data_IF_154597137380
#
_entry.id   IF_154597137380
#
_cell.length_a   1.000
_cell.length_b   1.000
_cell.length_c   1.000
_cell.angle_alpha   90.00
_cell.angle_beta   90.00
_cell.angle_gamma   90.00
#
_symmetry.space_group_name_H-M   'P 1'
#
loop_
_entity.id
_entity.type
_entity.pdbx_description
1 polymer ?
#
# COMPACT_ATOMS: atom_id res chain seq x y z
N UNK A 1 -40.63 -8.38 20.50
CA UNK A 1 -39.42 -8.52 19.39
C UNK A 1 -38.65 -6.93 19.23
N UNK A 2 -39.63 -6.29 19.68
CA UNK A 2 -38.75 -4.66 19.40
C UNK A 2 -38.26 -4.25 21.15
N UNK A 3 -38.65 -4.86 22.49
CA UNK A 3 -37.97 -4.82 23.26
C UNK A 3 -35.85 -4.96 23.33
N UNK A 4 -35.68 -6.54 22.58
CA UNK A 4 -34.69 -7.05 22.57
C UNK A 4 -33.53 -6.03 21.38
N UNK A 5 -34.22 -6.10 20.57
CA UNK A 5 -33.33 -5.37 19.20
C UNK A 5 -33.24 -3.51 19.66
N UNK A 6 -34.17 -2.81 21.10
CA UNK A 6 -33.36 -1.81 21.42
C UNK A 6 -31.91 -2.39 22.61
N UNK A 7 -32.24 -3.30 22.85
CA UNK A 7 -31.21 -4.01 24.30
C UNK A 7 -30.16 -4.00 23.71
N UNK A 8 -30.17 -4.48 22.51
CA UNK A 8 -28.69 -5.14 20.88
C UNK A 8 -28.37 -3.64 21.11
N UNK A 9 -29.15 -2.89 20.22
CA UNK A 9 -28.45 -1.67 20.08
C UNK A 9 -28.03 -0.67 21.13
N UNK A 10 -28.71 -0.62 22.79
CA UNK A 10 -27.87 0.18 23.60
C UNK A 10 -27.02 -0.33 23.84
N UNK A 11 -26.59 -1.70 23.88
CA UNK A 11 -25.33 -2.50 24.73
C UNK A 11 -24.25 -1.74 22.64
N UNK A 12 -24.62 -2.26 21.51
CA UNK A 12 -23.95 -1.91 20.83
C UNK A 12 -23.07 -0.22 21.10
N UNK A 13 -24.47 0.73 20.74
CA UNK A 13 -23.90 2.06 21.37
C UNK A 13 -23.42 2.18 22.49
N UNK A 14 -23.23 1.53 23.61
CA UNK A 14 -22.68 1.59 24.73
C UNK A 14 -20.93 1.51 24.57
N UNK A 15 -20.86 0.05 23.76
CA UNK A 15 -19.95 -0.59 23.31
C UNK A 15 -19.03 0.26 22.66
N UNK A 16 -19.65 1.07 21.38
CA UNK A 16 -19.42 2.37 20.31
C UNK A 16 -19.17 3.40 21.39
N UNK A 17 -19.59 4.25 22.54
CA UNK A 17 -19.32 4.75 23.19
C UNK A 17 -17.81 4.86 23.72
N UNK A 18 -17.89 3.64 24.63
CA UNK A 18 -16.91 3.21 25.48
C UNK A 18 -15.57 2.67 24.87
N UNK A 19 -15.47 2.06 23.64
CA UNK A 19 -14.88 1.71 22.83
C UNK A 19 -14.41 2.00 22.09
N UNK A 20 -15.06 2.68 21.08
CA UNK A 20 -15.42 2.86 19.58
C UNK A 20 -14.14 2.94 18.86
N UNK A 21 -13.27 3.69 19.46
CA UNK A 21 -12.01 4.23 18.78
C UNK A 21 -11.25 2.75 18.76
N UNK A 22 -11.73 1.76 19.48
CA UNK A 22 -10.37 0.71 19.74
C UNK A 22 -10.84 -0.56 18.81
N UNK A 23 -12.31 -0.63 18.99
CA UNK A 23 -13.16 -1.58 18.46
C UNK A 23 -13.56 -1.18 16.43
N UNK A 24 -13.59 0.32 16.18
CA UNK A 24 -13.47 0.83 15.13
C UNK A 24 -11.93 0.23 14.48
N UNK A 25 -10.92 0.74 14.65
CA UNK A 25 -9.67 0.09 14.63
C UNK A 25 -9.73 -1.20 14.29
N UNK A 26 -10.38 -2.24 14.96
CA UNK A 26 -10.07 -3.58 14.61
C UNK A 26 -11.12 -4.18 13.72
N UNK A 27 -12.36 -3.53 13.83
CA UNK A 27 -13.03 -3.62 12.56
C UNK A 27 -12.44 -3.38 10.88
N UNK A 28 -11.72 -2.03 11.18
CA UNK A 28 -10.69 -1.52 9.99
C UNK A 28 -9.89 -2.58 9.60
N UNK A 29 -9.09 -2.60 10.69
CA UNK A 29 -8.12 -3.86 10.67
C UNK A 29 -8.52 -5.28 9.82
N UNK A 30 -9.31 -5.91 10.60
CA UNK A 30 -10.37 -7.26 9.97
C UNK A 30 -10.86 -6.89 9.00
N UNK A 31 -11.15 -5.86 8.18
CA UNK A 31 -11.77 -5.26 6.89
C UNK A 31 -10.61 -5.33 6.27
N UNK A 32 -9.73 -4.57 6.47
CA UNK A 32 -8.50 -4.37 5.50
C UNK A 32 -7.59 -5.72 4.98
N UNK A 33 -7.56 -6.46 6.51
CA UNK A 33 -6.84 -7.53 5.90
C UNK A 33 -8.05 -8.60 5.18
N UNK A 34 -9.07 -8.64 5.21
CA UNK A 34 -9.82 -9.82 4.43
C UNK A 34 -10.03 -8.86 3.26
N UNK A 35 -10.20 -7.67 2.83
CA UNK A 35 -10.31 -7.19 1.46
C UNK A 35 -9.18 -7.66 0.58
N UNK A 36 -8.32 -6.93 1.39
CA UNK A 36 -6.70 -6.78 0.85
C UNK A 36 -6.69 -8.40 0.20
N UNK A 37 -6.83 -9.24 0.83
CA UNK A 37 -6.93 -10.92 0.23
C UNK A 37 -7.97 -10.91 -0.72
N UNK A 38 -8.92 -10.71 -0.43
CA UNK A 38 -9.83 -11.05 -1.57
C UNK A 38 -9.67 -10.19 -2.74
N UNK A 39 -9.02 -9.30 -2.39
CA UNK A 39 -8.83 -8.49 -4.33
C UNK A 39 -7.59 -8.87 -4.64
N UNK A 40 -6.36 -9.12 -3.94
CA UNK A 40 -5.36 -9.87 -4.75
C UNK A 40 -5.75 -10.70 -5.56
N UNK A 41 -6.59 -12.30 -4.64
CA UNK A 41 -7.24 -13.46 -5.09
C UNK A 41 -7.71 -12.77 -6.34
N UNK A 42 -8.73 -11.91 -6.51
CA UNK A 42 -9.68 -11.67 -7.58
C UNK A 42 -9.04 -11.02 -8.62
N UNK A 43 -8.29 -9.99 -8.46
CA UNK A 43 -7.72 -9.54 -9.36
C UNK A 43 -6.36 -8.76 -9.70
N UNK A 44 -5.53 -9.47 -8.70
CA UNK A 44 -4.00 -8.74 -9.40
C UNK A 44 -3.24 -9.92 -10.10
N UNK A 45 -3.11 -10.08 -10.99
CA UNK A 45 -2.18 -10.87 -12.02
C UNK A 45 -0.96 -10.30 -12.40
N UNK A 46 -0.03 -11.31 -11.59
CA UNK A 46 1.76 -10.60 -12.10
C UNK A 46 1.99 -10.40 -13.79
N UNK A 47 1.92 -9.36 -14.57
CA UNK A 47 1.98 -9.49 -15.79
C UNK A 47 3.40 -9.98 -16.11
N UNK A 48 3.83 -10.97 -17.08
CA UNK A 48 4.76 -11.64 -17.48
C UNK A 48 5.71 -10.77 -18.11
N UNK A 49 6.01 -9.59 -18.07
CA UNK A 49 6.49 -8.10 -19.16
C UNK A 49 7.54 -7.31 -18.21
N UNK A 50 8.18 -7.08 -18.56
CA UNK A 50 9.38 -5.68 -18.42
C UNK A 50 9.34 -4.85 -19.08
N UNK A 51 8.94 -3.60 -18.70
CA UNK A 51 8.90 -3.14 -17.00
C UNK A 51 7.86 -2.76 -16.96
N UNK A 52 6.90 -3.85 -17.33
CA UNK A 52 5.20 -3.65 -17.37
C UNK A 52 4.37 -4.26 -15.75
N UNK A 53 5.86 -5.44 -15.49
CA UNK A 53 5.53 -5.86 -13.81
C UNK A 53 5.92 -5.04 -12.72
N UNK A 54 6.86 -4.13 -12.84
CA UNK A 54 7.18 -3.43 -11.91
C UNK A 54 6.51 -2.19 -11.98
N UNK A 55 5.57 -1.48 -13.25
CA UNK A 55 4.66 -0.70 -13.13
C UNK A 55 3.06 -1.02 -12.28
N UNK A 56 3.07 -2.03 -13.00
CA UNK A 56 1.95 -2.41 -12.01
C UNK A 56 1.37 -3.27 -11.01
N UNK A 57 3.01 -3.52 -10.66
CA UNK A 57 2.84 -3.28 -9.12
C UNK A 57 3.04 -2.67 -8.20
N UNK A 58 3.72 -1.43 -8.55
CA UNK A 58 3.97 -0.12 -7.87
C UNK A 58 2.56 0.62 -8.08
N UNK A 59 1.40 0.19 -9.04
CA UNK A 59 -0.14 1.07 -9.28
C UNK A 59 -0.79 0.17 -8.31
N UNK A 60 -0.22 -0.84 -7.66
CA UNK A 60 -1.08 -1.42 -6.61
C UNK A 60 -1.08 -1.19 -5.87
N UNK A 61 0.25 -0.76 -5.26
CA UNK A 61 0.93 -0.69 -3.80
C UNK A 61 0.78 0.85 -3.04
N UNK A 62 0.75 1.62 -4.36
CA UNK A 62 0.82 3.51 -4.19
C UNK A 62 -0.43 3.78 -4.42
N UNK A 63 -1.08 2.97 -5.39
CA UNK A 63 -2.16 3.95 -5.98
C UNK A 63 -3.17 3.88 -4.77
N UNK A 64 -3.57 2.80 -4.21
CA UNK A 64 -4.78 3.61 -2.87
C UNK A 64 -4.20 3.94 -1.75
N UNK A 65 -2.97 3.66 -1.72
CA UNK A 65 -2.14 4.31 -0.39
C UNK A 65 -2.48 5.82 -0.69
N UNK A 66 -2.19 6.38 -2.22
CA UNK A 66 -2.14 7.75 -2.17
C UNK A 66 -3.69 8.00 -2.24
N UNK A 67 -4.85 7.31 -3.06
CA UNK A 67 -6.12 7.55 -2.39
C UNK A 67 -6.58 7.74 -1.23
N UNK A 68 -6.48 6.56 -0.20
CA UNK A 68 -6.56 6.77 1.44
C UNK A 68 -5.70 7.91 1.88
N UNK A 69 -4.51 8.81 1.40
CA UNK A 69 -4.11 9.75 1.91
C UNK A 69 -4.46 11.06 1.67
N UNK A 70 -5.22 11.10 0.40
CA UNK A 70 -6.19 12.16 0.11
C UNK A 70 -7.56 11.94 0.37
N UNK A 71 -8.12 11.14 0.74
CA UNK A 71 -9.69 10.66 1.40
C UNK A 71 -9.19 11.11 3.13
N UNK A 72 -7.59 10.93 3.80
CA UNK A 72 -7.25 11.22 4.78
C UNK A 72 -7.71 12.80 5.50
N UNK A 73 -6.64 13.13 3.88
CA UNK A 73 -6.54 15.17 4.06
C UNK A 73 -7.97 15.29 4.10
N UNK A 74 -8.68 15.05 3.44
CA UNK A 74 -10.36 15.20 2.82
C UNK A 74 -10.65 15.54 3.89
N UNK A 75 -11.15 14.23 4.72
CA UNK A 75 -12.34 14.10 5.57
C UNK A 75 -11.86 14.84 7.05
N UNK A 76 -10.43 15.22 6.83
CA UNK A 76 -9.98 16.14 8.52
C UNK A 76 -10.24 17.51 8.21
N UNK A 77 -11.54 17.81 9.01
CA UNK A 77 -11.71 18.67 9.25
C UNK A 77 -10.86 20.08 9.46
N UNK A 78 -9.79 19.75 10.08
CA UNK A 78 -8.33 20.89 10.43
C UNK A 78 -8.05 21.34 9.04
N UNK A 79 -7.78 20.76 8.09
CA UNK A 79 -7.32 20.95 6.29
C UNK A 79 -8.69 21.63 6.19
N UNK A 80 -9.54 21.46 6.36
CA UNK A 80 -10.41 22.75 5.75
C UNK A 80 -10.42 23.90 6.16
N UNK A 81 -10.14 23.63 7.49
CA UNK A 81 -10.10 25.19 8.32
C UNK A 81 -8.42 25.75 8.23
N UNK A 82 -7.43 25.15 7.82
CA UNK A 82 -6.10 25.42 7.25
C UNK A 82 -6.70 26.40 6.04
N UNK A 83 -7.07 25.65 5.52
CA UNK A 83 -7.47 26.04 3.34
C UNK A 83 -8.71 26.84 3.17
N UNK A 84 -9.54 26.95 3.89
CA UNK A 84 -10.74 27.93 4.37
C UNK A 84 -10.61 29.55 4.66
N UNK A 85 -9.77 30.29 3.86
CA UNK A 85 -9.62 31.83 3.99
C UNK A 85 -8.01 31.71 3.80
N UNK A 86 -7.46 31.42 3.32
CA UNK A 86 -5.89 31.43 3.31
C UNK A 86 -5.74 32.87 2.22
N UNK A 87 -6.58 33.31 1.25
CA UNK A 87 -6.18 34.09 0.65
C UNK A 87 -7.21 35.51 1.21
N UNK A 88 -8.25 34.83 1.65
CA UNK A 88 -9.19 36.52 2.56
C UNK A 88 -9.22 36.63 3.98
N UNK A 89 -7.83 36.05 4.42
CA UNK A 89 -8.20 36.49 5.63
C UNK A 89 -7.38 37.90 6.00
N UNK A 90 -8.39 38.44 6.91
CA UNK A 90 -7.63 39.36 8.01
C UNK A 90 -6.13 39.43 8.14
N UNK A 91 -4.90 39.95 7.73
CA UNK A 91 -3.90 40.37 8.02
C UNK A 91 -2.99 39.90 9.24
N UNK A 92 -4.42 40.75 10.30
CA UNK A 92 -3.85 40.18 11.66
C UNK A 92 -4.62 38.63 12.47
N UNK A 93 -5.20 37.97 11.80
CA UNK A 93 -6.19 36.79 11.89
C UNK A 93 -5.33 35.44 11.38
N UNK A 94 -4.27 35.81 10.64
CA UNK A 94 -3.53 35.04 9.84
C UNK A 94 -2.73 34.06 10.82
N UNK A 95 -2.57 32.88 11.05
CA UNK A 95 -1.75 32.20 11.60
C UNK A 95 -0.06 32.21 11.56
N UNK A 96 0.90 32.14 11.96
CA UNK A 96 2.06 32.26 11.91
C UNK A 96 2.65 31.09 10.91
N UNK A 97 3.51 31.12 10.08
CA UNK A 97 3.85 30.16 9.39
C UNK A 97 4.52 29.13 10.13
N UNK A 98 4.82 29.01 11.03
CA UNK A 98 5.46 28.16 11.88
C UNK A 98 4.00 26.98 12.51
N UNK A 99 3.08 28.29 13.42
CA UNK A 99 2.03 27.66 13.51
C UNK A 99 0.70 26.61 12.38
N UNK A 100 1.26 27.09 11.22
CA UNK A 100 0.63 26.50 10.13
C UNK A 100 1.44 25.23 9.60
N UNK A 101 2.41 25.23 9.30
CA UNK A 101 3.26 23.61 9.29
C UNK A 101 2.58 22.61 10.36
N UNK A 102 3.00 23.06 11.24
CA UNK A 102 2.93 21.99 12.64
C UNK A 102 1.07 21.78 12.95
N UNK A 103 0.49 22.41 12.45
CA UNK A 103 -0.81 21.74 12.07
C UNK A 103 -0.91 20.92 10.79
N UNK A 104 -0.16 21.79 9.62
CA UNK A 104 -0.41 20.97 8.46
C UNK A 104 0.41 19.16 8.63
N UNK A 105 1.38 19.29 9.57
CA UNK A 105 1.96 18.31 10.14
C UNK A 105 1.37 17.04 11.11
N UNK A 106 -0.20 17.69 11.79
CA UNK A 106 -1.19 16.87 12.28
C UNK A 106 -1.68 16.15 11.94
N UNK A 107 -2.43 17.39 10.58
CA UNK A 107 -2.74 16.82 9.74
C UNK A 107 -2.56 15.38 8.82
N UNK A 108 -1.44 15.80 8.26
CA UNK A 108 -0.65 14.73 7.44
C UNK A 108 -0.35 12.92 8.68
N UNK A 109 0.17 13.73 9.66
CA UNK A 109 -0.20 11.95 10.68
C UNK A 109 -0.96 11.75 10.68
N UNK A 110 -2.10 12.11 11.06
CA UNK A 110 -3.78 12.06 11.43
C UNK A 110 -4.05 10.95 10.21
N UNK A 111 -3.71 11.63 9.18
CA UNK A 111 -4.11 11.25 7.86
C UNK A 111 -3.67 9.97 7.02
N UNK A 112 -1.97 9.80 7.61
CA UNK A 112 -1.16 8.81 7.21
C UNK A 112 -1.57 6.83 7.81
N UNK A 113 -2.23 7.15 9.37
CA UNK A 113 -2.64 5.99 9.26
C UNK A 113 -3.08 5.39 8.72
N UNK A 114 -3.90 5.51 7.95
CA UNK A 114 -4.55 4.24 6.96
C UNK A 114 -3.81 3.97 5.74
N UNK A 115 -3.07 4.96 5.29
CA UNK A 115 -2.36 4.51 4.42
C UNK A 115 -1.31 3.51 5.16
N UNK A 116 -0.36 3.90 5.74
CA UNK A 116 0.37 3.13 6.67
C UNK A 116 0.07 1.60 6.69
N UNK A 117 -1.54 1.43 7.67
CA UNK A 117 -2.04 0.32 7.22
C UNK A 117 -1.96 -0.54 6.05
N UNK A 118 -2.72 0.16 5.10
CA UNK A 118 -2.73 -0.93 4.08
C UNK A 118 -1.29 -1.10 3.45
N UNK A 119 -0.51 -0.07 3.48
CA UNK A 119 1.12 -0.76 3.20
C UNK A 119 1.83 -1.33 3.79
N UNK A 120 1.34 -1.54 5.13
CA UNK A 120 1.85 -2.74 5.88
C UNK A 120 1.61 -4.41 5.49
N UNK A 121 0.31 -4.13 5.71
CA UNK A 121 -0.84 -5.48 4.89
C UNK A 121 -0.22 -5.80 3.45
N UNK A 122 0.02 -4.96 2.73
CA UNK A 122 0.73 -5.33 1.33
C UNK A 122 1.92 -6.37 1.16
N UNK A 123 2.70 -5.14 2.56
CA UNK A 123 4.42 -5.55 2.43
C UNK A 123 4.16 -6.90 3.03
N UNK A 124 3.55 -7.15 4.41
CA UNK A 124 3.40 -8.77 4.88
C UNK A 124 2.87 -9.79 3.74
N UNK A 125 2.03 -9.53 3.31
CA UNK A 125 1.54 -10.67 2.25
C UNK A 125 2.59 -11.21 0.88
N UNK A 126 3.26 -9.49 0.90
CA UNK A 126 4.44 -9.90 -0.37
C UNK A 126 4.26 -10.07 -1.73
N UNK A 127 3.10 -10.31 -2.03
CA UNK A 127 2.94 -10.37 -3.38
C UNK A 127 3.12 -9.38 -4.35
N UNK A 128 2.45 -8.38 -4.36
CA UNK A 128 3.03 -7.04 -4.80
C UNK A 128 4.31 -7.21 -5.32
N UNK A 129 5.11 -7.07 -3.93
CA UNK A 129 6.83 -6.73 -4.34
C UNK A 129 7.48 -8.08 -4.28
N UNK A 130 6.84 -9.49 -4.30
CA UNK A 130 7.14 -10.04 -5.16
C UNK A 130 7.42 -10.11 -6.95
N UNK A 131 5.97 -9.30 -7.02
CA UNK A 131 6.01 -9.01 -8.85
C UNK A 131 7.30 -8.17 -9.35
N UNK A 132 7.18 -6.95 -8.08
CA UNK A 132 7.80 -5.85 -8.63
C UNK A 132 9.28 -6.22 -8.71
N UNK A 133 10.00 -6.92 -7.73
CA UNK A 133 11.54 -7.27 -8.18
C UNK A 133 11.38 -8.57 -8.72
N UNK A 134 10.86 -9.50 -9.17
CA UNK A 134 10.84 -10.61 -9.93
C UNK A 134 12.08 -10.98 -11.02
N UNK A 135 11.87 -9.89 -11.73
CA UNK A 135 12.42 -9.54 -12.81
C UNK A 135 14.24 -9.27 -12.64
N UNK A 136 14.54 -8.93 -11.61
CA UNK A 136 16.05 -9.08 -11.38
C UNK A 136 16.30 -10.25 -11.04
N UNK A 137 15.73 -11.24 -10.80
CA UNK A 137 15.85 -12.88 -10.46
C UNK A 137 16.13 -13.86 -11.58
N UNK A 138 15.56 -12.88 -12.42
CA UNK A 138 15.80 -13.74 -14.30
C UNK A 138 16.63 -13.16 -14.75
N UNK A 139 17.40 -13.93 -14.57
CA UNK A 139 18.25 -13.90 -16.28
C UNK A 139 18.24 -14.94 -17.05
N UNK A 140 18.39 -14.56 -18.53
CA UNK A 140 18.53 -15.72 -19.16
C UNK A 140 18.85 -17.09 -19.09
N UNK A 141 19.90 -17.29 -18.54
CA UNK A 141 20.62 -18.32 -17.97
C UNK A 141 19.77 -19.02 -17.18
N UNK A 142 18.90 -18.47 -16.13
CA UNK A 142 18.58 -19.60 -15.33
C UNK A 142 16.85 -19.61 -16.20
N UNK A 143 16.14 -18.87 -17.15
CA UNK A 143 14.68 -19.14 -17.71
C UNK A 143 14.71 -20.27 -18.90
N UNK A 144 14.07 -21.53 -18.07
CA UNK A 144 13.99 -22.30 -19.74
C UNK A 144 13.64 -21.94 -20.65
N UNK A 145 12.53 -21.41 -20.79
CA UNK A 145 12.17 -20.69 -22.25
C UNK A 145 12.94 -20.06 -23.01
N UNK A 146 14.00 -19.41 -22.25
CA UNK A 146 15.51 -18.29 -22.99
C UNK A 146 16.46 -19.89 -23.53
N UNK A 147 16.66 -20.65 -22.47
CA UNK A 147 17.41 -21.60 -22.78
C UNK A 147 17.07 -22.51 -24.04
N UNK A 148 15.97 -22.58 -24.52
CA UNK A 148 15.75 -23.38 -25.76
C UNK A 148 16.04 -22.44 -27.01
N UNK A 149 17.05 -22.66 -27.57
CA UNK A 149 16.97 -21.70 -29.03
C UNK A 149 15.80 -21.77 -29.72
N UNK A 150 15.33 -23.18 -30.44
CA UNK A 150 14.22 -22.90 -31.30
C UNK A 150 13.11 -22.17 -30.82
N UNK A 151 12.92 -22.37 -29.58
CA UNK A 151 11.81 -22.08 -28.89
C UNK A 151 11.61 -20.05 -28.48
N UNK A 152 13.21 -19.54 -28.16
CA UNK A 152 13.43 -18.67 -28.17
C UNK A 152 13.68 -17.86 -29.62
N UNK A 153 13.88 -18.79 -30.52
CA UNK A 153 14.29 -18.00 -31.78
C UNK A 153 12.80 -17.43 -32.42
N UNK A 154 11.79 -18.22 -31.95
CA UNK A 154 10.54 -17.97 -32.53
C UNK A 154 9.57 -17.16 -31.47
N UNK A 155 9.88 -16.64 -30.60
CA UNK A 155 9.44 -15.67 -29.96
C UNK A 155 10.25 -14.06 -30.01
N UNK A 156 12.08 -14.37 -30.27
CA UNK A 156 12.47 -13.19 -30.80
C UNK A 156 12.44 -12.04 -31.84
N UNK A 157 11.78 -13.05 -32.49
CA UNK A 157 11.60 -12.49 -34.36
C UNK A 157 10.62 -11.28 -33.81
N UNK A 158 9.62 -11.45 -32.79
CA UNK A 158 8.84 -10.00 -33.04
C UNK A 158 9.52 -8.59 -32.03
N UNK A 159 9.21 -8.06 -32.40
CA UNK A 159 9.40 -6.42 -31.66
C UNK A 159 8.89 -5.97 -30.42
N UNK A 160 7.76 -6.58 -30.43
CA UNK A 160 6.80 -6.44 -28.94
C UNK A 160 8.06 -7.64 -28.49
N UNK A 161 8.55 -8.87 -28.06
CA UNK A 161 9.16 -9.59 -27.65
C UNK A 161 10.63 -9.06 -26.76
N UNK A 162 11.48 -7.84 -27.96
CA UNK A 162 12.46 -7.07 -27.49
C UNK A 162 12.44 -6.17 -26.33
N UNK A 163 11.03 -5.38 -26.93
CA UNK A 163 11.12 -4.76 -25.89
C UNK A 163 10.52 -4.98 -24.31
N UNK A 164 9.55 -6.36 -23.94
CA UNK A 164 9.25 -6.78 -23.33
C UNK A 164 10.53 -7.78 -22.68
N UNK A 165 11.21 -8.21 -23.20
CA UNK A 165 12.40 -8.95 -22.45
C UNK A 165 13.41 -8.14 -22.26
N UNK A 166 13.67 -6.67 -22.56
CA UNK A 166 14.76 -5.68 -22.72
C UNK A 166 15.51 -5.65 -23.40
N UNK A 167 15.59 -6.73 -24.78
CA UNK A 167 16.25 -6.86 -25.54
C UNK A 167 17.23 -8.59 -25.33
N UNK A 168 16.61 -9.40 -24.81
CA UNK A 168 16.77 -10.33 -24.11
C UNK A 168 17.53 -10.38 -22.97
N UNK A 169 17.39 -9.41 -21.88
CA UNK A 169 17.79 -9.12 -20.53
C UNK A 169 17.13 -10.06 -19.77
N UNK A 170 15.48 -10.39 -19.68
CA UNK A 170 14.48 -10.69 -19.07
C UNK A 170 13.77 -11.50 -19.53
N UNK A 171 13.46 -12.88 -19.14
CA UNK A 171 12.56 -13.49 -19.52
C UNK A 171 11.03 -13.58 -19.26
N UNK A 172 9.69 -13.26 -20.08
CA UNK A 172 8.64 -13.30 -19.96
C UNK A 172 8.08 -14.48 -18.90
N UNK A 173 8.21 -15.39 -18.83
CA UNK A 173 7.53 -16.42 -17.92
C UNK A 173 8.40 -16.74 -16.63
N UNK A 174 9.71 -15.91 -16.99
CA UNK A 174 10.53 -16.35 -15.40
C UNK A 174 9.91 -15.13 -14.55
N UNK A 175 9.63 -13.78 -15.12
CA UNK A 175 9.00 -13.09 -13.97
C UNK A 175 7.61 -13.04 -13.11
N UNK A 176 6.52 -13.99 -13.83
CA UNK A 176 5.53 -14.39 -13.69
C UNK A 176 5.22 -15.38 -13.07
N UNK A 177 6.19 -16.34 -12.87
CA UNK A 177 6.50 -17.41 -12.59
C UNK A 177 7.98 -17.95 -11.84
N UNK A 178 8.75 -16.82 -10.89
CA UNK A 178 9.85 -17.28 -10.48
C UNK A 178 10.31 -18.30 -9.66
N UNK A 179 11.36 -18.95 -10.14
CA UNK A 179 11.96 -20.19 -8.64
C UNK A 179 11.00 -20.31 -7.37
N UNK A 180 10.90 -21.36 -6.68
CA UNK A 180 10.16 -21.08 -5.43
C UNK A 180 11.32 -20.22 -4.45
N UNK A 181 12.49 -21.05 -4.86
CA UNK A 181 13.49 -20.46 -3.62
C UNK A 181 13.34 -18.95 -3.48
N UNK A 182 13.70 -18.76 -4.82
CA UNK A 182 13.41 -16.55 -5.03
C UNK A 182 12.30 -15.79 -4.86
N UNK A 183 11.48 -16.90 -5.50
CA UNK A 183 10.03 -16.17 -4.41
C UNK A 183 9.99 -16.26 -3.25
N UNK A 184 9.84 -17.48 -2.47
CA UNK A 184 10.04 -16.90 -0.83
C UNK A 184 10.95 -16.26 0.02
N UNK A 185 12.85 -16.14 -0.90
CA UNK A 185 13.28 -14.89 -0.81
C UNK A 185 12.65 -13.28 -0.41
N UNK A 186 12.00 -13.31 -2.23
CA UNK A 186 11.48 -11.58 -2.25
C UNK A 186 10.52 -11.58 -0.83
N UNK A 187 9.49 -12.92 -0.49
CA UNK A 187 8.23 -12.97 0.11
C UNK A 187 8.91 -12.38 1.74
N UNK A 188 9.90 -12.87 2.61
CA UNK A 188 10.62 -12.65 3.42
C UNK A 188 11.68 -10.78 3.45
N UNK A 189 11.90 -11.13 2.23
CA UNK A 189 12.39 -9.40 2.12
C UNK A 189 11.30 -8.75 2.75
N UNK A 190 10.18 -8.72 1.81
CA UNK A 190 8.84 -8.04 1.73
C UNK A 190 8.52 -8.20 3.56
N UNK A 191 8.15 -9.04 4.04
CA UNK A 191 8.13 -9.27 5.33
C UNK A 191 9.31 -8.14 6.38
N UNK A 192 10.31 -7.86 5.73
CA UNK A 192 11.00 -7.45 6.70
C UNK A 192 10.99 -5.65 6.44
N UNK A 193 10.70 -5.36 5.34
CA UNK A 193 10.09 -4.38 4.86
C UNK A 193 8.96 -3.59 5.81
N UNK A 194 8.04 -4.63 5.75
CA UNK A 194 6.47 -4.78 6.85
C UNK A 194 6.65 -4.33 8.16
N UNK A 195 7.66 -5.15 8.90
CA UNK A 195 8.04 -4.95 9.71
C UNK A 195 8.75 -3.76 10.75
N UNK A 196 10.15 -2.98 9.46
CA UNK A 196 10.30 -1.98 9.58
C UNK A 196 9.24 -1.06 9.52
N UNK A 197 8.50 -0.75 8.58
CA UNK A 197 7.81 -0.13 8.75
C UNK A 197 6.52 0.38 10.17
N UNK A 198 6.55 -1.03 10.34
CA UNK A 198 5.83 -0.60 11.40
C UNK A 198 6.65 -0.32 12.70
N UNK A 199 7.68 -1.08 13.23
CA UNK A 199 8.60 0.32 13.96
C UNK A 199 8.69 1.35 13.95
N UNK A 200 9.12 1.63 12.69
CA UNK A 200 9.84 2.88 12.44
C UNK A 200 7.87 4.44 13.01
N UNK A 201 6.91 3.76 12.34
CA UNK A 201 5.85 4.65 12.94
C UNK A 201 5.51 4.40 13.88
N UNK A 202 5.63 3.13 14.69
CA UNK A 202 5.09 3.43 16.35
C UNK A 202 6.03 3.97 16.72
N UNK A 203 7.56 3.84 17.00
CA UNK A 203 8.33 4.82 17.69
C UNK A 203 7.98 6.40 17.23
N UNK A 204 7.71 6.90 15.90
CA UNK A 204 7.42 7.86 15.44
C UNK A 204 6.16 8.66 15.85
N UNK A 205 5.14 8.06 16.22
CA UNK A 205 4.09 8.02 16.89
C UNK A 205 4.53 8.21 17.94
N UNK A 206 5.07 7.45 19.25
CA UNK A 206 5.16 7.57 20.07
C UNK A 206 6.00 9.01 20.86
N UNK A 207 6.78 9.36 19.69
CA UNK A 207 7.94 10.02 20.15
C UNK A 207 7.31 11.79 19.74
N UNK A 208 5.94 11.48 18.90
CA UNK A 208 5.10 12.73 18.39
C UNK A 208 4.27 13.16 19.47
N UNK A 209 4.09 11.87 19.99
CA UNK A 209 2.75 12.43 21.50
C UNK A 209 3.68 12.79 22.90
N UNK A 210 4.86 12.87 22.85
CA UNK A 210 5.70 13.62 24.17
C UNK A 210 5.69 14.46 23.62
N UNK A 211 5.84 15.05 22.25
CA UNK A 211 5.58 16.42 22.32
C UNK A 211 4.73 17.98 22.17
N UNK A 212 3.08 16.92 22.16
CA UNK A 212 2.02 17.91 22.76
C UNK A 212 1.71 17.40 24.04
#
# INVERSE_FOLDING_TARGET
MTTSINSVVTVFQNVFTNHGSTLLNGILIATTVGGQSLVRKLTFSCPCAYPLNMYHSLVFMFGPTAALLLIGITVNSTTWKLAHGFCFRVRDTRHSWKTTCVSWIEVLLQSSIAPIAWLFVVFLDGGYYRCYRSHEFCLTTDAILCKNETIFNSYALSSSFNRISDNGKYCPPCICAPNPTDASYLEAESQIYAWALLVITGVGAFLGNKKT
#
